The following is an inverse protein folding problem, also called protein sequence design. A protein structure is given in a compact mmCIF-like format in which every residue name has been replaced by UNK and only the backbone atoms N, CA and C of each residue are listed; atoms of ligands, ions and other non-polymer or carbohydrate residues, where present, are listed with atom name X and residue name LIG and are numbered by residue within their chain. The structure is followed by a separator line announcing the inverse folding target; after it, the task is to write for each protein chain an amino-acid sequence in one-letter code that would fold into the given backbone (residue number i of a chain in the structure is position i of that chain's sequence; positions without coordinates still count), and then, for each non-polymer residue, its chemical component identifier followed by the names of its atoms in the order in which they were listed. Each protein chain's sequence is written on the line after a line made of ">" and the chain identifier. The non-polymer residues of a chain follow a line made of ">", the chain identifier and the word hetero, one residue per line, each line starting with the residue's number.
data_IF_126482534835
#
_entry.id   IF_126482534835
#
_cell.length_a   1.000
_cell.length_b   1.000
_cell.length_c   1.000
_cell.angle_alpha   90.00
_cell.angle_beta   90.00
_cell.angle_gamma   90.00
#
_symmetry.space_group_name_H-M   'P 1'
#
loop_
_entity.id
_entity.type
_entity.pdbx_description
1 polymer ?
#
# COMPACT_ATOMS: atom_id res chain seq x y z
N UNK A 1 11.07 0.26 -5.09
CA UNK A 1 11.21 -0.93 -5.83
C UNK A 1 12.00 -1.95 -4.96
N UNK A 2 11.94 -3.58 -4.73
CA UNK A 2 11.97 -4.02 -3.68
C UNK A 2 12.73 -4.98 -4.38
N UNK A 3 14.17 -5.45 -4.14
CA UNK A 3 14.36 -6.89 -4.31
C UNK A 3 14.11 -7.95 -3.33
N UNK A 4 13.75 -9.29 -4.23
CA UNK A 4 13.45 -9.93 -3.42
C UNK A 4 14.20 -11.64 -4.22
N UNK A 5 13.91 -12.85 -3.15
CA UNK A 5 14.54 -13.94 -3.78
C UNK A 5 13.75 -15.09 -4.09
N UNK A 6 13.27 -16.05 -5.34
CA UNK A 6 12.45 -16.37 -4.95
C UNK A 6 12.88 -17.99 -3.79
N UNK A 7 11.60 -18.45 -3.47
CA UNK A 7 11.74 -19.33 -1.89
C UNK A 7 11.63 -20.72 -2.61
N UNK A 8 11.56 -20.98 -4.15
CA UNK A 8 11.18 -22.10 -4.91
C UNK A 8 12.39 -22.27 -5.34
N UNK A 9 13.49 -21.45 -6.12
CA UNK A 9 14.49 -21.90 -6.92
C UNK A 9 15.25 -21.03 -6.67
N UNK A 10 15.39 -20.22 -5.74
CA UNK A 10 16.80 -18.93 -5.59
C UNK A 10 16.91 -17.67 -6.63
N UNK A 11 16.12 -17.28 -8.02
CA UNK A 11 16.10 -16.18 -8.57
C UNK A 11 15.76 -15.23 -7.99
N UNK A 12 16.68 -14.25 -8.41
CA UNK A 12 15.99 -12.76 -7.74
C UNK A 12 15.03 -12.59 -8.75
N UNK A 13 13.92 -11.63 -8.07
CA UNK A 13 13.07 -10.98 -8.68
C UNK A 13 12.21 -9.67 -8.07
N UNK A 14 11.86 -8.80 -8.91
CA UNK A 14 10.78 -8.07 -8.59
C UNK A 14 9.87 -8.06 -7.33
N UNK A 15 9.84 -7.92 -6.13
CA UNK A 15 8.58 -7.69 -5.23
C UNK A 15 8.54 -9.40 -5.42
N UNK A 16 8.04 -9.55 -3.52
CA UNK A 16 7.91 -10.66 -2.64
C UNK A 16 6.64 -11.73 -3.54
N UNK A 17 5.97 -10.99 -4.12
CA UNK A 17 4.59 -11.40 -4.32
C UNK A 17 4.18 -11.41 -6.01
N UNK A 18 5.90 -11.50 -6.75
CA UNK A 18 5.54 -11.34 -8.40
C UNK A 18 5.54 -12.56 -8.89
N UNK A 19 5.05 -13.15 -10.09
CA UNK A 19 5.95 -14.84 -10.38
C UNK A 19 7.28 -14.40 -10.67
N UNK A 20 7.86 -15.42 -10.44
CA UNK A 20 9.51 -15.79 -10.90
C UNK A 20 9.38 -16.28 -12.21
N UNK A 21 10.36 -15.49 -13.15
CA UNK A 21 11.06 -15.42 -13.90
C UNK A 21 11.46 -16.65 -14.90
N UNK A 22 11.62 -17.32 -14.06
CA UNK A 22 12.57 -18.65 -14.14
C UNK A 22 11.15 -20.19 -14.03
N UNK A 23 10.64 -19.90 -12.70
CA UNK A 23 10.29 -21.12 -12.35
C UNK A 23 8.73 -20.84 -12.56
N UNK A 24 7.92 -19.84 -12.60
CA UNK A 24 6.67 -19.38 -12.46
C UNK A 24 5.95 -19.52 -11.10
N UNK A 25 6.82 -19.46 -10.46
CA UNK A 25 6.43 -19.64 -8.64
C UNK A 25 5.97 -18.29 -8.46
N UNK A 26 4.71 -18.49 -7.77
CA UNK A 26 3.93 -17.60 -7.20
C UNK A 26 3.50 -17.84 -6.12
N UNK A 27 3.33 -17.19 -4.83
CA UNK A 27 2.96 -17.39 -2.97
C UNK A 27 1.55 -17.41 -3.54
N UNK A 28 0.76 -18.17 -2.91
CA UNK A 28 -0.29 -18.44 -2.97
C UNK A 28 -1.61 -18.34 -1.69
N UNK A 29 0.11 -19.09 -0.42
CA UNK A 29 -0.79 -19.14 0.98
C UNK A 29 -0.30 -18.31 1.89
N UNK A 30 -0.74 -17.94 2.71
CA UNK A 30 -0.07 -16.83 3.62
C UNK A 30 1.97 -17.78 4.01
N UNK A 31 1.80 -18.94 4.63
CA UNK A 31 3.03 -19.24 5.12
C UNK A 31 4.14 -18.55 3.53
N UNK A 32 3.56 -19.06 2.28
CA UNK A 32 4.39 -18.61 1.21
C UNK A 32 4.91 -17.55 0.86
N UNK A 33 3.49 -16.70 1.27
CA UNK A 33 3.83 -14.87 1.00
C UNK A 33 4.79 -14.12 2.48
N UNK A 34 4.83 -15.16 3.62
CA UNK A 34 5.28 -14.96 4.46
C UNK A 34 7.13 -15.16 4.25
N UNK A 35 6.99 -16.57 3.52
CA UNK A 35 8.71 -16.76 3.05
C UNK A 35 9.18 -16.12 2.74
N UNK A 36 8.34 -15.29 1.06
CA UNK A 36 8.69 -14.56 0.16
C UNK A 36 8.85 -13.24 0.48
N UNK A 37 8.17 -12.94 2.03
CA UNK A 37 8.48 -11.41 2.10
C UNK A 37 10.13 -11.29 3.19
N UNK A 38 10.20 -12.70 3.77
CA UNK A 38 11.43 -12.35 4.37
C UNK A 38 12.59 -12.46 3.89
N UNK A 39 12.63 -13.20 2.48
CA UNK A 39 13.55 -13.18 1.15
C UNK A 39 13.44 -11.90 0.52
N UNK A 40 13.41 -10.71 0.67
CA UNK A 40 13.65 -9.10 0.47
C UNK A 40 14.29 -8.42 0.96
N UNK A 41 14.80 -7.49 0.38
CA UNK A 41 15.69 -6.36 0.72
C UNK A 41 15.34 -5.17 1.78
N UNK A 42 14.10 -5.63 2.31
CA UNK A 42 13.43 -4.81 3.32
C UNK A 42 13.66 -5.29 4.57
N UNK A 43 14.22 -7.22 4.50
CA UNK A 43 14.27 -7.81 5.88
C UNK A 43 15.41 -8.41 5.88
N UNK A 44 16.37 -8.42 4.43
CA UNK A 44 17.53 -9.25 4.41
C UNK A 44 18.78 -8.06 3.53
N UNK A 45 19.55 -7.56 3.68
CA UNK A 45 20.61 -7.13 3.02
C UNK A 45 20.94 -7.98 2.05
N UNK A 46 21.34 -7.29 1.29
CA UNK A 46 21.57 -7.45 -0.30
C UNK A 46 22.54 -8.69 -0.22
N UNK A 47 23.74 -8.95 0.43
CA UNK A 47 24.38 -9.95 0.38
C UNK A 47 23.91 -10.79 1.38
N UNK A 48 23.51 -10.93 2.03
CA UNK A 48 22.39 -12.48 2.67
C UNK A 48 21.59 -13.00 1.66
N UNK A 49 20.99 -11.93 1.06
CA UNK A 49 19.99 -12.60 -0.12
C UNK A 49 20.59 -12.93 -1.53
N UNK A 50 21.88 -12.69 -1.44
CA UNK A 50 22.78 -13.36 -2.66
C UNK A 50 23.20 -15.16 -2.27
N UNK A 51 23.73 -14.99 -0.92
CA UNK A 51 24.08 -16.40 -0.13
C UNK A 51 22.62 -17.27 -0.25
N UNK A 52 21.49 -16.50 -0.28
CA UNK A 52 20.29 -17.54 0.57
C UNK A 52 20.12 -18.21 -1.02
N UNK A 53 20.20 -16.51 -2.01
CA UNK A 53 19.99 -17.20 -3.60
C UNK A 53 20.61 -18.36 -4.33
N UNK A 54 22.07 -18.62 -3.83
CA UNK A 54 22.88 -19.56 -4.40
C UNK A 54 22.81 -20.64 -3.57
N UNK A 55 22.56 -20.58 -1.99
CA UNK A 55 22.28 -22.16 -1.32
C UNK A 55 20.85 -22.45 -1.78
N UNK A 56 19.82 -21.93 -2.30
CA UNK A 56 18.61 -22.31 -2.60
C UNK A 56 18.79 -23.18 -4.31
N UNK A 57 19.70 -22.30 -4.81
CA UNK A 57 19.86 -22.89 -6.35
C UNK A 57 20.55 -23.97 -6.31
N UNK A 58 21.41 -24.17 -5.28
CA UNK A 58 22.21 -25.71 -5.37
C UNK A 58 21.43 -26.48 -4.88
N UNK A 59 20.20 -26.44 -4.49
CA UNK A 59 19.31 -26.92 -3.57
C UNK A 59 19.45 -27.37 -2.03
N UNK A 60 19.78 -26.07 -1.29
CA UNK A 60 19.97 -25.99 -0.14
C UNK A 60 18.82 -25.77 0.41
N UNK A 61 18.56 -26.10 1.76
CA UNK A 61 16.94 -25.05 2.43
C UNK A 61 17.40 -24.10 3.30
N UNK A 62 16.69 -22.78 2.96
CA UNK A 62 16.99 -21.70 3.76
C UNK A 62 16.12 -21.56 5.50
N UNK A 63 16.53 -22.46 6.30
CA UNK A 63 15.96 -21.53 7.25
C UNK A 63 15.63 -20.61 7.95
N UNK A 64 13.79 -20.41 8.09
CA UNK A 64 13.26 -19.04 8.22
C UNK A 64 12.93 -19.26 9.74
N UNK A 65 13.22 -17.88 10.25
CA UNK A 65 12.69 -17.86 11.46
C UNK A 65 11.59 -18.09 12.09
N UNK A 66 11.13 -18.88 12.80
CA UNK A 66 9.98 -19.55 13.12
C UNK A 66 8.69 -18.53 13.92
N UNK A 67 9.58 -17.58 14.45
CA UNK A 67 8.84 -15.95 15.21
C UNK A 67 7.83 -15.38 14.27
N UNK A 68 9.07 -14.89 13.01
CA UNK A 68 8.49 -14.05 11.82
C UNK A 68 7.32 -14.89 11.44
N UNK A 69 7.42 -15.76 11.02
CA UNK A 69 6.16 -16.62 10.66
C UNK A 69 5.04 -16.34 11.12
N UNK A 70 5.26 -17.02 12.60
CA UNK A 70 3.91 -16.79 13.77
C UNK A 70 3.27 -15.67 13.40
N UNK A 71 4.27 -14.37 13.97
CA UNK A 71 4.11 -13.10 14.00
C UNK A 71 3.58 -12.65 12.05
N UNK A 72 3.65 -12.99 11.55
CA UNK A 72 2.98 -12.93 10.25
C UNK A 72 1.46 -13.49 9.89
N UNK A 73 1.53 -14.61 10.17
CA UNK A 73 0.10 -15.64 9.91
C UNK A 73 -0.80 -14.98 11.28
N UNK A 74 -0.30 -14.32 12.19
CA UNK A 74 -1.41 -13.80 12.81
C UNK A 74 -1.58 -12.35 12.89
N UNK A 75 -0.69 -11.59 11.50
CA UNK A 75 -1.72 -10.83 11.12
C UNK A 75 -3.02 -10.79 9.96
N UNK A 76 -3.93 -10.05 10.58
CA UNK A 76 -5.24 -10.30 9.09
C UNK A 76 -5.30 -9.56 8.21
N UNK A 77 -4.42 -10.14 6.89
CA UNK A 77 -3.90 -9.22 5.73
C UNK A 77 -4.84 -8.92 5.16
N UNK A 78 -6.57 -9.15 5.37
CA UNK A 78 -7.58 -8.39 4.84
C UNK A 78 -7.81 -7.33 5.62
N UNK A 79 -7.23 -6.43 6.82
CA UNK A 79 -6.92 -5.66 7.32
C UNK A 79 -6.13 -4.70 6.71
N UNK A 80 -5.12 -4.95 5.67
CA UNK A 80 -3.52 -4.02 5.19
C UNK A 80 -4.52 -3.92 3.88
N UNK A 81 -4.99 -4.47 3.12
CA UNK A 81 -5.99 -4.33 1.53
C UNK A 81 -7.35 -2.71 2.03
N UNK A 82 -7.86 -3.01 3.37
CA UNK A 82 -9.08 -2.50 3.93
C UNK A 82 -8.13 -0.93 3.82
N UNK A 83 -6.57 -0.39 4.24
CA UNK A 83 -5.84 0.41 4.53
C UNK A 83 -5.91 1.66 3.37
N UNK A 84 -6.13 1.07 1.95
CA UNK A 84 -5.81 1.33 0.61
C UNK A 84 -7.44 1.94 0.31
N UNK A 85 -8.69 2.08 0.38
CA UNK A 85 -9.80 2.15 0.70
C UNK A 85 -10.22 3.41 1.69
N UNK A 86 -9.46 3.84 2.57
CA UNK A 86 -9.25 5.00 3.21
C UNK A 86 -9.18 5.77 2.93
N UNK A 87 -8.31 5.97 1.53
CA UNK A 87 -8.55 7.23 0.49
C UNK A 87 -9.84 8.24 0.61
N UNK A 88 -9.52 9.52 1.20
CA UNK A 88 -9.97 10.62 0.80
C UNK A 88 -11.83 10.71 1.45
N UNK A 89 -12.26 10.22 2.59
CA UNK A 89 -13.48 9.97 3.29
C UNK A 89 -13.79 10.69 4.18
N UNK A 90 -13.00 10.83 4.94
CA UNK A 90 -13.34 11.97 6.27
C UNK A 90 -12.91 12.80 6.89
N UNK A 91 -11.98 13.84 5.97
CA UNK A 91 -11.23 14.98 6.42
C UNK A 91 -12.64 16.08 6.01
N UNK A 92 -12.69 16.59 7.27
CA UNK A 92 -13.36 17.72 7.89
C UNK A 92 -13.45 18.69 7.26
N UNK A 93 -11.92 19.11 6.84
CA UNK A 93 -11.27 19.55 6.10
C UNK A 93 -11.89 20.16 4.40
N UNK A 94 -12.38 19.20 3.82
CA UNK A 94 -12.85 19.26 2.76
C UNK A 94 -14.16 19.92 2.40
N UNK A 95 -14.99 19.54 3.89
CA UNK A 95 -15.89 20.44 3.23
C UNK A 95 -16.33 21.40 4.21
N UNK A 96 -15.60 22.13 4.53
CA UNK A 96 -15.28 23.73 4.49
C UNK A 96 -14.66 24.21 3.31
N UNK A 97 -14.07 23.80 2.49
CA UNK A 97 -13.55 24.41 1.19
C UNK A 97 -14.80 24.58 0.06
N UNK A 98 -15.95 23.87 0.24
CA UNK A 98 -16.84 23.83 -0.46
C UNK A 98 -18.15 24.96 0.17
N UNK A 99 -18.24 24.96 1.40
CA UNK A 99 -19.34 25.34 1.72
C UNK A 99 -19.07 27.13 1.98
N UNK A 100 -17.87 27.38 2.29
CA UNK A 100 -17.49 28.59 2.79
C UNK A 100 -17.95 29.99 1.23
N UNK A 101 -16.95 29.57 0.36
CA UNK A 101 -17.79 30.21 -1.05
C UNK A 101 -18.98 30.11 -1.58
N UNK A 102 -19.47 28.92 -1.10
CA UNK A 102 -21.56 29.45 -1.55
C UNK A 102 -21.95 29.97 -0.60
N UNK A 103 -21.98 30.37 0.80
CA UNK A 103 -22.18 31.04 2.24
C UNK A 103 -22.09 32.27 1.31
N UNK A 104 -20.70 33.10 0.76
CA UNK A 104 -20.52 34.23 0.67
C UNK A 104 -21.00 34.63 -0.62
N UNK A 105 -21.42 33.73 -1.08
CA UNK A 105 -21.95 33.76 -2.99
C UNK A 105 -23.31 34.28 -2.86
N UNK A 106 -23.83 33.63 -1.85
CA UNK A 106 -25.46 33.65 -1.34
C UNK A 106 -25.68 34.98 -0.32
N UNK A 107 -24.61 35.51 0.22
CA UNK A 107 -24.53 37.18 0.60
C UNK A 107 -24.93 37.88 -0.15
N UNK A 108 -23.70 37.46 -1.12
CA UNK A 108 -23.43 39.06 -2.17
C UNK A 108 -24.15 39.09 -2.76
N UNK A 109 -25.27 38.22 -3.44
CA UNK A 109 -26.03 38.32 -4.34
C UNK A 109 -27.67 38.98 -3.37
N UNK A 110 -28.04 38.62 -2.06
CA UNK A 110 -28.72 39.07 -1.24
C UNK A 110 -28.57 40.71 -1.30
N UNK A 111 -27.38 41.34 -1.13
CA UNK A 111 -26.95 42.24 -1.04
C UNK A 111 -27.50 43.02 -2.44
N UNK A 112 -27.02 42.56 -3.30
CA UNK A 112 -26.67 42.98 -4.76
C UNK A 112 -28.77 43.18 -4.80
N UNK A 113 -28.95 41.96 -4.84
CA UNK A 113 -30.79 42.21 -5.02
C UNK A 113 -31.78 43.91 -4.40
N UNK A 114 -31.02 43.41 -3.22
CA UNK A 114 -31.57 44.67 -2.09
C UNK A 114 -31.16 46.53 -2.48
N UNK A 115 -29.88 46.47 -3.10
CA UNK A 115 -29.13 47.24 -3.65
C UNK A 115 -29.73 47.93 -4.80
N UNK A 116 -30.31 46.92 -6.21
CA UNK A 116 -30.88 46.91 -6.97
C UNK A 116 -32.87 47.61 -6.98
N UNK A 117 -33.11 46.99 -5.24
CA UNK A 117 -34.59 47.44 -5.56
C UNK A 117 -34.63 49.03 -4.85
N UNK A 118 -33.50 49.28 -3.84
CA UNK A 118 -33.24 50.71 -3.73
C UNK A 118 -32.86 51.46 -4.70
N UNK A 119 -31.78 51.36 -5.91
CA UNK A 119 -31.71 51.69 -6.67
C UNK A 119 -33.00 51.92 -7.64
N UNK A 120 -33.85 51.44 -7.54
CA UNK A 120 -35.12 51.33 -9.01
C UNK A 120 -36.31 52.15 -7.82
N UNK A 121 -36.02 52.37 -6.46
CA UNK A 121 -37.59 53.12 -5.99
C UNK A 121 -37.11 54.31 -5.86
N UNK A 122 -35.57 54.55 -6.10
CA UNK A 122 -35.05 56.14 -6.48
C UNK A 122 -35.30 56.85 -7.85
#
# INVERSE_FOLDING_TARGET
>A
MTMAVCIKCGEEKFGAWTPCSKCDFMPETDEEMAKSVILTDHHMPPESLKQVSALIKTGGEFEYPPDFLADWMAQDFESVQNQTARGCGGDLSCMLILAIPAVIGIVSLVWLVIALIEYFTV
#
